data_IF_925281815394
#
_entry.id   IF_925281815394
#
_cell.length_a   1.000
_cell.length_b   1.000
_cell.length_c   1.000
_cell.angle_alpha   90.00
_cell.angle_beta   90.00
_cell.angle_gamma   90.00
#
_symmetry.space_group_name_H-M   'P 1'
#
loop_
_entity.id
_entity.type
_entity.pdbx_description
1 polymer ?
#
# COMPACT_ATOMS: atom_id res chain seq x y z
N UNK A 1 12.97 1.27 0.10
CA UNK A 1 12.33 0.09 -0.10
C UNK A 1 11.79 -0.17 -1.71
N UNK A 2 12.57 -0.33 -2.33
CA UNK A 2 12.33 -1.24 -3.74
C UNK A 2 11.70 -2.60 -4.05
N UNK A 3 11.02 -2.92 -4.70
CA UNK A 3 10.18 -4.17 -4.69
C UNK A 3 11.34 -5.43 -4.90
N UNK A 4 11.29 -6.50 -3.59
CA UNK A 4 11.84 -7.41 -3.39
C UNK A 4 12.36 -8.11 -4.70
N UNK A 5 11.37 -8.14 -5.76
CA UNK A 5 11.56 -8.43 -6.71
C UNK A 5 12.96 -8.08 -7.40
N UNK A 6 13.16 -7.19 -7.35
CA UNK A 6 14.12 -5.92 -8.24
C UNK A 6 15.36 -6.49 -7.59
N UNK A 7 15.88 -6.83 -6.10
CA UNK A 7 17.09 -7.40 -5.69
C UNK A 7 17.02 -8.76 -6.53
N UNK A 8 16.16 -9.33 -6.26
CA UNK A 8 16.10 -11.08 -6.40
C UNK A 8 16.51 -10.64 -8.54
N UNK A 9 15.70 -10.16 -9.11
CA UNK A 9 16.40 -9.90 -10.04
C UNK A 9 17.64 -9.80 -10.63
N UNK A 10 18.70 -8.86 -10.22
CA UNK A 10 19.24 -8.00 -10.34
C UNK A 10 20.25 -9.26 -9.51
N UNK A 11 20.34 -9.93 -8.24
CA UNK A 11 20.61 -11.17 -7.83
C UNK A 11 21.23 -11.93 -8.97
N UNK A 12 20.03 -12.56 -9.53
CA UNK A 12 19.73 -13.56 -10.33
C UNK A 12 20.79 -13.36 -11.26
N UNK A 13 20.93 -11.85 -12.28
CA UNK A 13 20.98 -11.34 -13.14
C UNK A 13 22.74 -11.58 -13.30
N UNK A 14 23.25 -11.33 -12.22
CA UNK A 14 25.07 -10.78 -11.64
C UNK A 14 25.40 -12.57 -11.49
N UNK A 15 24.64 -13.65 -11.25
CA UNK A 15 24.96 -14.75 -11.24
C UNK A 15 25.19 -15.45 -12.37
N UNK A 16 24.27 -15.15 -13.55
CA UNK A 16 24.16 -15.46 -14.94
C UNK A 16 25.43 -14.81 -15.69
N UNK A 17 25.41 -13.95 -15.24
CA UNK A 17 27.00 -13.21 -15.49
C UNK A 17 28.42 -13.84 -15.23
N UNK A 18 28.21 -14.13 -14.39
CA UNK A 18 29.36 -15.14 -13.94
C UNK A 18 28.93 -16.46 -14.04
N UNK A 19 28.03 -16.75 -15.01
CA UNK A 19 27.79 -18.34 -15.03
C UNK A 19 27.62 -19.40 -13.78
N UNK A 20 27.19 -18.90 -13.17
CA UNK A 20 27.01 -19.82 -11.79
C UNK A 20 25.51 -20.20 -11.70
N UNK A 21 24.55 -19.46 -12.16
CA UNK A 21 22.82 -19.80 -12.48
C UNK A 21 22.93 -19.52 -14.07
N UNK A 22 22.28 -20.80 -14.37
CA UNK A 22 21.41 -20.91 -15.60
C UNK A 22 22.59 -20.69 -17.12
N UNK A 23 23.48 -21.65 -16.50
CA UNK A 23 24.67 -21.60 -17.75
C UNK A 23 24.73 -21.70 -19.22
N UNK A 24 23.55 -22.23 -19.77
CA UNK A 24 23.15 -22.74 -21.00
C UNK A 24 21.83 -21.89 -21.56
N UNK A 25 21.41 -20.42 -20.37
CA UNK A 25 20.57 -19.41 -20.75
C UNK A 25 21.27 -18.34 -21.48
N UNK A 26 20.60 -18.06 -22.10
CA UNK A 26 20.35 -16.30 -22.90
C UNK A 26 20.44 -15.58 -21.63
N UNK A 27 21.39 -14.78 -21.89
CA UNK A 27 21.08 -13.42 -20.95
C UNK A 27 20.65 -12.52 -21.40
N UNK A 28 20.29 -12.08 -22.60
CA UNK A 28 19.43 -11.00 -23.07
C UNK A 28 17.96 -11.46 -23.46
N UNK A 29 17.51 -12.33 -22.97
CA UNK A 29 16.27 -13.11 -22.58
C UNK A 29 15.77 -12.81 -20.89
N UNK A 30 16.40 -12.62 -20.24
CA UNK A 30 16.42 -12.72 -18.81
C UNK A 30 15.05 -10.98 -18.33
N UNK A 31 14.44 -11.76 -17.88
CA UNK A 31 12.89 -10.80 -17.76
C UNK A 31 13.84 -9.44 -17.46
N UNK A 32 13.08 -8.57 -18.86
CA UNK A 32 13.29 -7.14 -18.51
C UNK A 32 12.45 -6.74 -17.14
N UNK A 33 12.65 -5.78 -16.95
CA UNK A 33 12.00 -4.64 -15.69
C UNK A 33 10.30 -5.02 -15.74
N UNK A 34 9.81 -5.24 -14.82
CA UNK A 34 8.07 -5.57 -14.61
C UNK A 34 7.82 -6.94 -15.52
N UNK A 35 8.70 -7.74 -15.84
CA UNK A 35 8.35 -9.30 -16.02
C UNK A 35 8.45 -10.66 -15.24
N UNK A 36 9.09 -9.88 -14.40
CA UNK A 36 9.01 -11.14 -12.82
C UNK A 36 7.55 -10.16 -11.49
N UNK A 37 6.84 -10.93 -11.66
CA UNK A 37 6.08 -10.57 -10.25
C UNK A 37 6.61 -10.89 -8.92
N UNK A 38 6.10 -10.49 -7.97
CA UNK A 38 6.79 -10.34 -6.25
C UNK A 38 6.15 -12.22 -6.49
N UNK A 39 4.66 -12.23 -6.64
CA UNK A 39 3.88 -13.61 -6.89
C UNK A 39 4.71 -14.98 -7.09
N UNK A 40 5.78 -14.58 -8.11
CA UNK A 40 6.95 -15.33 -8.35
C UNK A 40 7.83 -15.79 -7.39
N UNK A 41 8.02 -14.54 -6.49
CA UNK A 41 8.98 -15.16 -5.47
C UNK A 41 7.92 -16.04 -4.43
N UNK A 42 6.89 -15.63 -4.37
CA UNK A 42 6.17 -16.33 -3.23
C UNK A 42 5.90 -17.70 -3.60
N UNK A 43 6.30 -18.24 -4.85
CA UNK A 43 5.77 -19.08 -5.45
C UNK A 43 6.45 -20.59 -5.55
N UNK A 44 7.99 -19.28 -5.50
CA UNK A 44 9.23 -20.00 -5.24
C UNK A 44 9.59 -20.03 -3.60
N UNK A 45 9.25 -19.45 -2.78
CA UNK A 45 8.67 -19.84 -1.83
C UNK A 45 8.34 -20.94 -0.86
N UNK A 46 7.24 -20.99 -1.83
CA UNK A 46 5.94 -22.27 -1.69
C UNK A 46 6.83 -23.66 -2.08
N UNK A 47 7.15 -24.05 -2.98
CA UNK A 47 8.08 -24.52 -3.06
C UNK A 47 9.51 -24.71 -2.07
N UNK A 48 10.07 -24.21 -1.51
CA UNK A 48 11.37 -24.14 -0.35
C UNK A 48 10.27 -24.89 0.30
N UNK A 49 9.07 -24.65 1.13
CA UNK A 49 8.26 -25.13 2.28
C UNK A 49 8.26 -26.70 1.79
N UNK A 50 7.37 -26.56 0.96
CA UNK A 50 6.99 -28.14 0.48
C UNK A 50 8.38 -29.24 0.04
N UNK A 51 9.24 -28.79 -0.34
CA UNK A 51 10.90 -29.65 -0.83
C UNK A 51 10.32 -30.08 -2.03
N UNK A 52 9.64 -28.97 -2.84
CA UNK A 52 9.34 -28.60 -4.14
C UNK A 52 10.07 -28.15 -5.06
N UNK A 53 10.30 -28.81 -6.65
CA UNK A 53 10.60 -27.63 -7.28
C UNK A 53 9.64 -27.06 -8.74
N UNK A 54 8.14 -28.20 -8.14
CA UNK A 54 7.25 -27.66 -9.10
C UNK A 54 6.98 -26.38 -10.01
N UNK A 55 6.66 -25.55 -9.40
CA UNK A 55 6.09 -24.17 -9.56
C UNK A 55 7.08 -23.24 -9.93
N UNK A 56 8.59 -23.75 -8.97
CA UNK A 56 9.50 -22.37 -9.72
C UNK A 56 10.27 -22.76 -11.11
N UNK A 57 10.17 -24.61 -11.59
CA UNK A 57 10.34 -24.99 -13.09
C UNK A 57 8.91 -24.46 -13.62
N UNK A 58 8.08 -24.47 -13.09
CA UNK A 58 6.79 -23.69 -13.68
C UNK A 58 7.14 -22.33 -14.71
N UNK A 59 7.38 -21.36 -13.32
CA UNK A 59 7.70 -19.86 -13.67
C UNK A 59 9.03 -19.86 -14.32
N UNK A 60 9.99 -20.65 -14.62
CA UNK A 60 11.09 -20.33 -15.32
C UNK A 60 10.86 -20.58 -16.77
N UNK A 61 10.07 -21.79 -17.06
CA UNK A 61 9.31 -22.58 -18.24
C UNK A 61 8.51 -21.40 -18.87
N UNK A 62 7.40 -20.85 -18.19
CA UNK A 62 6.43 -19.89 -18.83
C UNK A 62 7.03 -18.25 -19.10
N UNK A 63 8.15 -18.19 -18.46
CA UNK A 63 9.09 -17.35 -18.27
C UNK A 63 9.77 -17.00 -19.89
N UNK A 64 10.05 -17.71 -20.67
CA UNK A 64 10.62 -17.97 -21.61
C UNK A 64 12.03 -17.71 -21.98
N UNK A 65 12.84 -17.79 -20.77
CA UNK A 65 13.83 -17.45 -20.27
C UNK A 65 15.03 -18.70 -21.08
N UNK A 66 14.17 -19.99 -20.79
CA UNK A 66 15.05 -21.16 -21.76
C UNK A 66 14.80 -22.03 -23.10
N UNK A 67 15.63 -21.93 -23.32
CA UNK A 67 15.95 -22.72 -24.73
C UNK A 67 16.10 -24.38 -24.45
N UNK A 68 16.51 -24.81 -23.08
CA UNK A 68 16.47 -26.06 -22.58
C UNK A 68 16.12 -26.15 -21.09
N UNK A 69 16.16 -27.43 -20.70
CA UNK A 69 15.62 -27.61 -19.57
C UNK A 69 16.94 -27.30 -18.15
N UNK A 70 16.28 -26.42 -17.06
CA UNK A 70 17.16 -25.93 -16.00
C UNK A 70 17.57 -27.31 -14.90
N UNK A 71 18.29 -26.91 -14.48
CA UNK A 71 19.11 -28.00 -13.88
C UNK A 71 18.85 -28.06 -12.31
N UNK A 72 18.80 -29.14 -11.21
CA UNK A 72 18.24 -29.08 -10.11
C UNK A 72 19.70 -27.97 -9.39
N UNK A 73 20.28 -27.86 -9.99
CA UNK A 73 21.23 -26.73 -9.34
C UNK A 73 21.14 -25.26 -9.21
N UNK A 74 20.48 -24.91 -10.37
CA UNK A 74 19.47 -23.83 -11.12
C UNK A 74 18.59 -23.57 -10.13
N UNK A 75 17.60 -24.65 -9.80
CA UNK A 75 16.66 -24.75 -9.23
C UNK A 75 16.73 -24.05 -7.47
N UNK A 76 17.89 -24.90 -7.01
CA UNK A 76 18.45 -24.26 -5.82
C UNK A 76 18.73 -23.53 -5.42
N UNK A 77 19.69 -22.89 -6.22
CA UNK A 77 20.41 -21.50 -6.28
C UNK A 77 18.79 -19.96 -6.52
N UNK A 78 18.00 -20.45 -7.47
CA UNK A 78 16.91 -19.46 -7.33
C UNK A 78 15.82 -19.84 -6.23
N UNK A 79 15.86 -20.76 -5.40
CA UNK A 79 15.16 -21.09 -4.13
C UNK A 79 16.08 -20.05 -3.31
N UNK A 80 17.32 -20.27 -3.27
CA UNK A 80 17.97 -19.81 -2.13
C UNK A 80 18.15 -18.64 -2.47
N UNK A 81 18.13 -17.95 -3.22
CA UNK A 81 17.92 -16.55 -3.59
C UNK A 81 16.80 -15.95 -2.45
N UNK A 82 15.87 -16.72 -3.23
CA UNK A 82 14.40 -16.11 -2.64
C UNK A 82 14.07 -16.02 -1.80
N UNK A 83 14.46 -17.28 -0.75
CA UNK A 83 14.75 -17.46 0.94
C UNK A 83 15.21 -16.24 1.27
N UNK A 84 16.87 -15.75 1.01
CA UNK A 84 17.63 -14.70 1.21
C UNK A 84 16.88 -13.31 1.45
N UNK A 85 16.48 -13.02 -0.20
CA UNK A 85 15.46 -11.83 -0.40
C UNK A 85 14.49 -11.71 0.62
N UNK A 86 13.68 -12.77 0.93
CA UNK A 86 12.78 -12.62 1.55
C UNK A 86 12.93 -12.55 2.86
N UNK A 87 14.08 -13.19 3.34
CA UNK A 87 14.25 -13.40 4.88
C UNK A 87 14.57 -11.49 5.08
N UNK A 88 15.43 -10.77 4.19
CA UNK A 88 15.84 -9.94 4.51
C UNK A 88 14.99 -8.46 4.64
N UNK A 89 13.98 -8.92 3.65
CA UNK A 89 12.70 -8.19 3.64
C UNK A 89 12.26 -8.33 4.66
N UNK A 90 11.72 -9.51 5.79
CA UNK A 90 11.23 -9.22 6.76
C UNK A 90 12.11 -8.89 7.87
N UNK A 91 13.32 -8.65 7.96
CA UNK A 91 13.96 -8.23 8.99
C UNK A 91 13.54 -6.68 8.92
N UNK A 92 14.22 -6.06 7.41
CA UNK A 92 13.98 -4.45 7.75
C UNK A 92 12.31 -4.24 8.38
N UNK A 93 11.45 -4.97 7.56
CA UNK A 93 9.64 -4.45 8.24
C UNK A 93 9.79 -4.77 10.00
N UNK A 94 10.52 -5.89 10.45
CA UNK A 94 10.57 -6.30 11.94
C UNK A 94 11.32 -4.89 12.72
N UNK A 95 12.24 -4.54 11.30
CA UNK A 95 13.01 -3.32 12.81
C UNK A 95 12.16 -2.02 12.51
N UNK A 96 11.72 -1.69 11.55
CA UNK A 96 10.54 -0.54 11.41
C UNK A 96 9.37 -0.87 12.82
N UNK A 97 8.78 -1.74 12.25
CA UNK A 97 7.77 -2.29 13.13
C UNK A 97 8.36 -2.29 14.83
N UNK A 98 9.15 -2.94 14.63
CA UNK A 98 9.74 -2.22 15.75
C UNK A 98 10.08 -1.14 16.89
N UNK A 99 10.81 -0.32 16.24
CA UNK A 99 11.06 1.13 16.47
C UNK A 99 9.16 1.79 17.35
N UNK A 100 8.16 0.89 16.17
CA UNK A 100 6.55 1.82 16.43
C UNK A 100 6.38 1.23 17.49
N UNK A 101 6.41 0.05 17.87
CA UNK A 101 5.89 -0.42 18.96
C UNK A 101 6.70 0.00 20.28
N UNK A 102 7.83 -0.13 20.31
CA UNK A 102 8.65 1.01 21.23
C UNK A 102 8.28 1.89 21.89
N UNK A 103 7.92 3.21 20.35
CA UNK A 103 7.48 4.73 20.45
C UNK A 103 5.86 4.51 21.22
N UNK A 104 5.02 3.43 20.82
CA UNK A 104 3.32 3.89 21.13
C UNK A 104 3.56 3.36 22.46
N UNK A 105 4.67 2.11 22.50
CA UNK A 105 4.63 1.19 23.94
C UNK A 105 3.68 0.88 24.65
N UNK A 106 2.43 1.10 24.43
CA UNK A 106 1.13 0.35 25.20
C UNK A 106 1.32 -0.55 25.66
N UNK A 107 0.57 -0.85 27.20
CA UNK A 107 0.52 -2.05 28.20
C UNK A 107 -0.09 -3.18 27.61
N UNK A 108 -0.70 -2.66 26.63
CA UNK A 108 -1.93 -3.53 26.41
C UNK A 108 -1.31 -4.44 24.78
N UNK A 109 -1.96 -5.67 24.17
CA UNK A 109 -1.52 -5.80 23.22
C UNK A 109 -1.83 -4.88 22.24
N UNK A 110 -0.96 -4.57 21.24
CA UNK A 110 -0.71 -3.93 19.72
C UNK A 110 -1.26 -4.13 19.02
N UNK A 111 -2.77 -3.98 18.07
CA UNK A 111 -2.84 -5.08 16.62
C UNK A 111 -2.32 -3.95 15.69
N UNK A 112 -1.56 -4.72 15.03
CA UNK A 112 -1.09 -4.59 13.39
C UNK A 112 -1.95 -4.55 12.28
N UNK A 113 -2.80 -3.62 12.11
CA UNK A 113 -3.46 -4.28 10.76
C UNK A 113 -2.62 -4.24 9.62
N UNK A 114 -2.98 -5.37 8.80
CA UNK A 114 -1.77 -5.60 7.70
C UNK A 114 -2.73 -5.64 6.45
N UNK A 115 -2.48 -4.68 5.36
CA UNK A 115 -3.11 -5.04 3.70
C UNK A 115 -1.57 -5.47 2.70
N UNK A 116 -2.39 -5.30 1.41
CA UNK A 116 -1.06 -6.03 0.61
C UNK A 116 -0.96 -7.27 0.26
N UNK A 117 -0.62 -7.36 -1.17
CA UNK A 117 -0.27 -8.72 -1.94
C UNK A 117 0.71 -10.06 -1.69
N UNK A 118 2.11 -9.02 -0.40
CA UNK A 118 3.26 -9.54 -0.40
C UNK A 118 2.64 -10.47 0.93
N UNK A 119 2.26 -9.62 1.72
CA UNK A 119 1.92 -10.42 2.99
C UNK A 119 0.64 -11.12 2.69
N UNK A 120 -0.39 -10.97 2.62
CA UNK A 120 -1.19 -12.06 1.94
C UNK A 120 -0.87 -13.40 1.50
N UNK A 121 -0.30 -13.70 0.66
CA UNK A 121 0.61 -14.77 -0.34
C UNK A 121 1.71 -15.15 -0.49
N UNK A 122 2.43 -14.79 0.31
CA UNK A 122 3.88 -15.01 1.25
C UNK A 122 4.17 -16.11 2.02
N UNK A 123 4.45 -17.02 1.71
CA UNK A 123 3.93 -18.17 3.27
C UNK A 123 5.24 -18.28 4.41
N UNK A 124 5.97 -17.46 3.97
CA UNK A 124 6.63 -17.57 5.33
C UNK A 124 6.98 -16.04 6.16
N UNK A 125 6.22 -14.96 5.57
CA UNK A 125 6.70 -13.73 5.78
C UNK A 125 6.26 -13.35 6.65
N UNK A 126 5.04 -13.46 7.38
CA UNK A 126 4.52 -13.22 8.33
C UNK A 126 5.29 -13.99 9.70
N UNK A 127 5.88 -15.53 9.29
CA UNK A 127 6.04 -15.72 10.84
C UNK A 127 7.34 -15.07 10.86
N UNK A 128 8.26 -15.00 9.71
CA UNK A 128 9.18 -14.40 9.98
C UNK A 128 9.29 -12.96 11.07
N UNK A 129 8.32 -12.29 9.96
CA UNK A 129 8.17 -10.96 10.77
C UNK A 129 8.09 -10.97 12.42
N UNK A 130 6.80 -11.42 12.32
CA UNK A 130 6.51 -11.82 14.17
C UNK A 130 7.69 -12.84 14.61
N UNK A 131 9.03 -13.72 14.23
CA UNK A 131 9.65 -14.25 14.68
C UNK A 131 10.76 -13.17 15.32
N UNK A 132 11.37 -12.08 14.35
CA UNK A 132 12.46 -11.29 14.54
C UNK A 132 11.54 -10.12 15.44
N UNK A 133 10.06 -9.64 15.41
CA UNK A 133 9.46 -8.55 16.28
C UNK A 133 9.29 -8.85 17.64
N UNK A 134 9.44 -10.81 18.52
CA UNK A 134 8.95 -11.39 19.40
C UNK A 134 10.51 -11.16 19.66
N UNK A 135 11.76 -11.14 19.22
CA UNK A 135 13.41 -10.74 19.58
C UNK A 135 13.75 -9.67 19.63
N UNK A 136 13.03 -8.54 19.25
CA UNK A 136 13.65 -7.16 19.13
C UNK A 136 12.72 -6.53 20.14
N UNK A 137 11.23 -6.70 20.58
CA UNK A 137 10.85 -6.20 21.33
C UNK A 137 10.06 -7.24 22.48
N UNK A 138 10.42 -7.89 23.04
CA UNK A 138 10.20 -8.88 23.91
C UNK A 138 9.04 -8.87 24.76
N UNK A 139 9.15 -6.93 25.28
CA UNK A 139 8.31 -6.74 26.43
C UNK A 139 7.16 -6.23 25.95
N UNK A 140 6.90 -5.86 24.68
CA UNK A 140 5.79 -5.82 23.75
C UNK A 140 4.93 -6.83 23.18
N UNK A 141 3.71 -6.69 23.55
CA UNK A 141 2.73 -7.96 23.39
C UNK A 141 2.35 -7.15 21.84
N UNK A 142 1.68 -8.02 20.55
CA UNK A 142 1.67 -7.56 19.44
C UNK A 142 1.19 -8.63 18.84
N UNK A 143 0.09 -8.32 17.64
CA UNK A 143 -0.13 -9.16 16.27
C UNK A 143 -0.36 -8.82 15.41
N UNK A 144 -0.78 -9.78 14.64
CA UNK A 144 -0.46 -9.15 13.11
C UNK A 144 -2.24 -9.60 12.67
N UNK A 145 -2.70 -8.83 12.03
CA UNK A 145 -4.36 -9.06 11.96
C UNK A 145 -4.34 -8.41 10.26
N UNK A 146 -4.78 -9.61 9.13
CA UNK A 146 -5.19 -9.21 8.06
C UNK A 146 -6.16 -8.51 7.84
N UNK A 147 -6.23 -6.76 7.24
CA UNK A 147 -6.57 -5.94 6.95
C UNK A 147 -7.89 -6.65 5.51
N UNK A 148 -8.88 -7.05 5.59
CA UNK A 148 -9.39 -7.34 3.88
C UNK A 148 -9.70 -5.83 3.51
N UNK A 149 -9.49 -5.26 2.16
CA UNK A 149 -9.40 -4.64 1.54
C UNK A 149 -9.62 -3.03 2.77
N UNK A 150 -8.58 -3.38 3.54
CA UNK A 150 -8.21 -2.18 5.10
C UNK A 150 -8.16 -0.80 3.94
N UNK A 151 -7.77 -0.43 2.85
CA UNK A 151 -7.19 1.17 2.33
C UNK A 151 -8.77 1.87 1.83
N UNK A 152 -9.40 0.88 1.24
CA UNK A 152 -10.88 1.40 0.36
C UNK A 152 -11.94 1.50 1.23
N UNK A 153 -12.35 0.32 2.39
CA UNK A 153 -12.86 0.79 3.53
C UNK A 153 -12.56 1.75 4.40
N UNK A 154 -11.29 1.81 4.59
CA UNK A 154 -10.89 2.81 5.87
C UNK A 154 -11.43 4.01 5.41
N UNK A 155 -11.00 4.51 3.63
CA UNK A 155 -11.52 5.78 3.53
C UNK A 155 -12.88 5.67 2.94
N UNK A 156 -13.91 5.04 3.19
CA UNK A 156 -15.32 5.44 3.50
C UNK A 156 -15.59 5.36 4.51
N UNK A 157 -14.91 4.97 5.86
CA UNK A 157 -14.80 5.26 7.57
C UNK A 157 -14.41 6.35 7.69
N UNK A 158 -13.06 7.35 7.16
CA UNK A 158 -13.35 8.22 7.70
C UNK A 158 -13.84 9.19 6.75
N UNK A 159 -14.67 8.85 5.67
CA UNK A 159 -15.16 10.48 4.76
C UNK A 159 -16.74 10.12 6.02
N UNK A 160 -16.94 8.97 6.37
CA UNK A 160 -18.39 8.82 7.25
C UNK A 160 -18.06 9.54 8.49
N UNK A 161 -16.87 9.53 9.21
CA UNK A 161 -16.27 10.07 10.38
C UNK A 161 -16.67 11.60 10.11
N UNK A 162 -15.85 12.07 8.66
CA UNK A 162 -15.31 13.24 8.50
C UNK A 162 -16.61 14.43 8.21
N UNK A 163 -17.69 13.23 7.61
CA UNK A 163 -19.29 13.89 6.85
C UNK A 163 -19.83 14.10 8.89
N UNK A 164 -19.73 13.27 9.48
CA UNK A 164 -20.47 13.09 10.76
C UNK A 164 -19.95 14.98 11.65
N UNK A 165 -18.47 14.88 11.62
CA UNK A 165 -18.02 15.85 12.08
C UNK A 165 -18.49 17.16 11.95
N UNK A 166 -18.84 17.21 10.32
CA UNK A 166 -18.72 18.32 9.60
C UNK A 166 -20.52 19.06 10.10
N UNK A 167 -21.47 17.87 10.21
CA UNK A 167 -22.66 17.87 10.27
C UNK A 167 -23.37 18.50 11.86
N UNK A 168 -22.15 17.74 13.14
CA UNK A 168 -22.10 17.81 14.11
C UNK A 168 -21.75 19.69 14.52
N UNK A 169 -20.75 20.50 13.61
CA UNK A 169 -20.30 21.77 13.81
C UNK A 169 -21.31 22.31 13.51
N UNK A 170 -23.00 21.76 13.02
CA UNK A 170 -23.88 22.68 12.56
C UNK A 170 -25.14 22.44 13.61
N UNK A 171 -24.99 20.98 14.01
CA UNK A 171 -26.02 20.50 15.10
C UNK A 171 -25.79 19.85 16.41
N UNK A 172 -25.56 20.64 17.77
CA UNK A 172 -25.22 19.67 18.83
C UNK A 172 -25.51 18.22 19.08
N UNK A 173 -25.65 16.87 18.30
CA UNK A 173 -26.05 16.13 18.44
C UNK A 173 -24.69 15.28 19.09
N UNK A 174 -25.07 15.02 20.46
CA UNK A 174 -24.61 13.81 21.45
C UNK A 174 -24.57 12.40 20.88
N UNK A 175 -23.18 11.79 20.88
CA UNK A 175 -23.28 10.11 20.33
C UNK A 175 -24.43 9.87 19.10
N UNK A 176 -23.80 10.12 17.72
CA UNK A 176 -24.89 8.66 16.76
C UNK A 176 -23.10 7.83 16.35
N UNK A 177 -23.22 6.98 16.17
CA UNK A 177 -22.62 5.85 15.62
C UNK A 177 -22.78 6.26 14.05
N UNK A 178 -21.99 5.73 13.11
CA UNK A 178 -21.81 6.41 11.94
C UNK A 178 -23.40 5.89 10.88
N UNK A 179 -24.01 6.11 10.76
CA UNK A 179 -25.30 5.38 9.70
C UNK A 179 -25.50 6.61 8.06
N UNK A 180 -25.30 6.24 7.10
CA UNK A 180 -25.75 6.67 5.86
C UNK A 180 -24.39 5.48 4.61
N UNK A 181 -24.69 6.04 3.42
CA UNK A 181 -23.92 5.69 2.44
C UNK A 181 -22.83 6.78 2.33
N UNK A 182 -21.53 5.83 1.77
CA UNK A 182 -20.00 6.57 1.70
C UNK A 182 -19.59 5.90 0.55
N UNK A 183 -18.67 6.38 -0.16
CA UNK A 183 -18.39 6.14 -1.14
C UNK A 183 -16.49 6.13 -0.88
N UNK A 184 -15.63 5.59 -1.29
CA UNK A 184 -14.35 5.35 -1.78
C UNK A 184 -14.35 5.04 -2.82
N UNK A 185 -12.73 6.08 -3.13
CA UNK A 185 -11.88 5.53 -4.43
C UNK A 185 -10.76 4.91 -3.68
N UNK A 186 -10.10 4.29 -4.68
CA UNK A 186 -8.95 3.98 -3.70
C UNK A 186 -8.17 3.76 -4.90
N UNK A 187 -7.07 5.06 -5.19
CA UNK A 187 -5.97 4.57 -6.04
C UNK A 187 -4.48 4.45 -5.34
N UNK A 188 -4.53 3.21 -5.57
CA UNK A 188 -2.89 2.05 -5.60
C UNK A 188 -1.85 2.20 -6.66
N UNK A 189 -0.93 1.56 -6.56
CA UNK A 189 0.34 1.57 -7.79
C UNK A 189 -0.46 0.78 -8.79
N UNK A 190 -1.48 -0.30 -8.72
CA UNK A 190 -1.77 -1.10 -10.25
C UNK A 190 -3.11 -0.81 -10.14
N UNK A 191 -3.67 -0.95 -9.05
CA UNK A 191 -5.31 -1.38 -9.15
C UNK A 191 -5.80 0.12 -8.48
N UNK A 192 -6.94 0.32 -9.19
CA UNK A 192 -7.92 1.30 -8.92
C UNK A 192 -9.77 0.68 -8.64
N UNK A 193 -10.02 1.04 -7.75
CA UNK A 193 -10.91 0.62 -7.15
C UNK A 193 -12.25 1.73 -6.51
N UNK A 194 -12.99 1.46 -6.65
CA UNK A 194 -14.70 2.46 -5.97
C UNK A 194 -15.26 1.30 -5.43
N UNK A 195 -15.63 1.99 -4.05
CA UNK A 195 -16.12 1.47 -3.12
C UNK A 195 -17.50 2.02 -2.97
N UNK A 196 -18.54 1.40 -1.94
CA UNK A 196 -19.68 1.86 -1.76
C UNK A 196 -19.58 0.71 0.12
N UNK A 197 -19.46 1.93 0.34
CA UNK A 197 -20.08 1.32 2.51
C UNK A 197 -20.92 1.58 2.98
N UNK A 198 -22.32 1.50 3.11
CA UNK A 198 -23.09 1.44 3.54
C UNK A 198 -23.09 1.17 5.33
N UNK A 199 -23.54 1.86 6.00
CA UNK A 199 -23.12 1.71 7.45
C UNK A 199 -24.36 1.73 8.18
N UNK A 200 -24.67 1.40 9.39
CA UNK A 200 -25.75 1.83 9.92
C UNK A 200 -25.19 1.18 11.27
N UNK A 201 -25.36 2.10 12.37
CA UNK A 201 -24.88 2.03 13.70
C UNK A 201 -23.71 1.96 13.63
N UNK A 202 -22.92 2.36 12.74
CA UNK A 202 -21.14 2.19 12.59
C UNK A 202 -20.55 0.62 12.16
N UNK A 203 -21.80 -0.30 11.96
CA UNK A 203 -21.69 -1.81 11.10
C UNK A 203 -22.12 -1.27 9.99
N UNK A 204 -21.34 -2.19 8.84
CA UNK A 204 -21.64 -2.13 7.72
C UNK A 204 -22.42 -3.53 6.98
N UNK A 205 -23.31 -2.81 6.75
CA UNK A 205 -24.96 -3.57 6.53
C UNK A 205 -24.46 -3.66 4.74
N UNK A 206 -23.99 -3.21 3.91
CA UNK A 206 -23.91 -3.50 2.49
C UNK A 206 -22.28 -2.63 1.87
N UNK A 207 -21.55 -3.51 1.22
CA UNK A 207 -20.25 -3.02 0.62
C UNK A 207 -20.43 -4.22 -1.02
N UNK A 208 -20.78 -3.03 -1.73
CA UNK A 208 -19.91 -3.15 -3.13
C UNK A 208 -18.69 -2.36 -3.86
N UNK A 209 -17.83 -3.21 -4.54
CA UNK A 209 -16.54 -2.86 -5.00
C UNK A 209 -16.57 -3.35 -6.44
N UNK A 210 -15.60 -2.36 -7.20
CA UNK A 210 -15.69 -2.65 -8.79
C UNK A 210 -14.07 -1.94 -8.93
N UNK A 211 -13.60 -3.41 -9.43
CA UNK A 211 -12.18 -2.58 -9.93
C UNK A 211 -11.88 -2.39 -11.56
N UNK A 212 -11.17 -1.49 -11.27
CA UNK A 212 -10.74 -0.54 -13.03
C UNK A 212 -9.43 -0.76 -13.42
N UNK A 213 -8.60 -0.60 -14.35
CA UNK A 213 -7.35 -1.27 -14.74
C UNK A 213 -7.24 0.83 -15.28
N UNK A 214 -6.07 1.25 -14.64
CA UNK A 214 -5.52 2.85 -15.46
C UNK A 214 -4.72 2.24 -15.81
N UNK A 215 -4.50 2.72 -17.98
CA UNK A 215 -3.53 1.99 -18.73
C UNK A 215 -2.44 3.14 -18.49
N UNK A 216 -1.28 2.62 -18.98
CA UNK A 216 -0.01 2.70 -19.01
C UNK A 216 -0.04 4.45 -19.41
N UNK A 217 -1.17 5.06 -20.82
CA UNK A 217 -1.10 6.16 -21.15
C UNK A 217 -1.29 6.78 -20.13
N UNK A 218 -2.24 6.64 -19.46
CA UNK A 218 -3.14 7.64 -18.15
C UNK A 218 -2.36 7.71 -17.58
N UNK A 219 -1.53 6.65 -16.95
CA UNK A 219 -0.92 6.37 -15.54
C UNK A 219 0.73 7.36 -15.86
N UNK A 220 1.16 7.72 -17.07
CA UNK A 220 2.25 8.51 -17.63
C UNK A 220 1.82 9.43 -18.26
N UNK A 221 0.92 9.91 -18.60
CA UNK A 221 -0.09 11.01 -19.59
C UNK A 221 -0.51 12.22 -18.34
N UNK A 222 -1.08 12.90 -19.07
CA UNK A 222 -1.15 13.99 -18.10
C UNK A 222 -2.51 13.89 -16.42
N UNK A 223 -2.00 15.06 -16.13
CA UNK A 223 -3.05 14.57 -14.33
C UNK A 223 -4.19 14.68 -14.92
N UNK A 224 -4.45 15.61 -15.93
CA UNK A 224 -6.09 15.92 -16.49
C UNK A 224 -6.78 14.52 -16.45
N UNK A 225 -5.87 13.94 -17.67
CA UNK A 225 -6.54 12.63 -18.14
C UNK A 225 -6.51 11.60 -17.29
N UNK A 226 -6.08 11.65 -16.24
CA UNK A 226 -5.39 10.55 -14.57
C UNK A 226 -7.38 11.12 -13.99
N UNK A 227 -7.31 12.42 -13.21
CA UNK A 227 -8.77 12.10 -12.63
C UNK A 227 -10.02 12.32 -13.28
N UNK A 228 -9.85 12.88 -15.16
CA UNK A 228 -11.04 12.46 -15.69
C UNK A 228 -11.29 11.07 -15.41
N UNK A 229 -10.28 10.04 -15.82
CA UNK A 229 -10.75 8.61 -15.66
C UNK A 229 -10.83 8.25 -14.78
N UNK A 230 -10.74 8.62 -13.35
CA UNK A 230 -11.18 8.27 -11.80
C UNK A 230 -12.66 9.00 -11.77
N UNK A 231 -13.20 9.94 -12.39
CA UNK A 231 -14.20 10.40 -12.29
C UNK A 231 -15.34 9.74 -13.12
N UNK A 232 -15.17 9.15 -14.53
CA UNK A 232 -15.39 8.29 -15.20
C UNK A 232 -16.05 7.21 -14.40
N UNK A 233 -14.88 6.37 -13.59
CA UNK A 233 -15.11 5.04 -13.17
C UNK A 233 -16.17 5.02 -12.26
N UNK A 234 -16.15 6.32 -11.48
CA UNK A 234 -17.13 6.96 -10.13
C UNK A 234 -18.48 7.23 -10.66
N UNK A 235 -18.36 7.58 -12.05
CA UNK A 235 -20.24 8.05 -12.29
C UNK A 235 -20.20 6.72 -12.60
N UNK A 236 -19.81 5.70 -13.73
CA UNK A 236 -19.85 4.59 -14.31
C UNK A 236 -20.67 3.56 -13.01
N UNK A 237 -20.13 3.68 -11.66
CA UNK A 237 -20.22 2.55 -10.50
C UNK A 237 -21.29 3.46 -9.86
N UNK A 238 -21.57 4.66 -9.70
CA UNK A 238 -23.23 5.10 -8.82
C UNK A 238 -24.11 5.06 -10.15
N UNK A 239 -24.08 5.19 -11.16
CA UNK A 239 -25.20 4.80 -12.28
C UNK A 239 -25.20 3.50 -12.42
N UNK A 240 -24.47 2.69 -12.04
CA UNK A 240 -24.89 1.09 -12.49
C UNK A 240 -25.71 1.23 -11.16
N UNK A 241 -25.59 1.51 -9.88
CA UNK A 241 -25.81 1.16 -8.63
C UNK A 241 -27.74 2.18 -8.27
N UNK A 242 -27.71 3.16 -8.99
CA UNK A 242 -28.71 3.71 -8.97
C UNK A 242 -28.71 4.77 -7.93
N UNK A 243 -27.50 5.17 -7.76
CA UNK A 243 -27.16 6.05 -6.77
C UNK A 243 -26.94 7.58 -7.08
N UNK A 244 -27.66 8.31 -8.19
CA UNK A 244 -26.99 9.63 -8.87
C UNK A 244 -27.82 10.66 -7.87
N UNK A 245 -28.88 10.20 -7.27
CA UNK A 245 -29.82 11.00 -6.42
C UNK A 245 -29.52 11.19 -5.51
N UNK A 246 -28.42 10.53 -4.78
CA UNK A 246 -28.22 10.84 -3.26
C UNK A 246 -26.89 11.20 -2.97
N UNK A 247 -26.92 11.92 -1.78
CA UNK A 247 -25.82 12.55 -1.59
C UNK A 247 -24.70 11.71 -0.77
N UNK A 248 -23.78 11.81 -1.42
CA UNK A 248 -22.73 10.63 -1.45
C UNK A 248 -21.29 11.28 -0.88
N UNK A 249 -21.01 11.20 0.44
CA UNK A 249 -19.45 11.58 0.98
C UNK A 249 -18.25 10.69 0.47
N UNK A 250 -17.45 11.06 -0.22
CA UNK A 250 -16.55 10.21 -0.83
C UNK A 250 -15.18 10.31 0.13
N UNK A 251 -14.51 8.96 0.79
CA UNK A 251 -13.22 9.34 0.79
C UNK A 251 -12.45 8.81 -0.32
N UNK A 252 -11.24 9.54 -0.01
CA UNK A 252 -10.00 9.25 -1.41
C UNK A 252 -8.91 8.61 -1.07
N UNK A 253 -8.56 7.29 -0.86
CA UNK A 253 -7.43 6.68 -1.06
C UNK A 253 -6.82 7.24 -1.72
N UNK A 254 -5.36 7.93 -1.54
CA UNK A 254 -4.09 8.28 -2.60
C UNK A 254 -3.24 8.19 -2.13
N UNK A 255 -2.52 6.96 -2.21
CA UNK A 255 -1.47 6.25 -2.27
C UNK A 255 0.00 6.71 -2.37
N UNK A 256 0.04 8.15 -2.35
CA UNK A 256 1.20 8.98 -2.96
C UNK A 256 1.94 9.25 -1.94
N UNK A 257 3.25 9.77 -1.59
CA UNK A 257 3.58 10.76 -0.49
C UNK A 257 3.06 12.68 -0.67
N UNK A 258 2.30 12.64 0.51
CA UNK A 258 1.77 13.97 0.13
C UNK A 258 1.85 14.72 1.80
N UNK A 259 1.71 16.00 1.29
CA UNK A 259 1.80 16.96 2.44
C UNK A 259 0.43 17.34 2.85
N UNK A 260 0.08 17.19 4.11
CA UNK A 260 -1.54 16.83 4.24
C UNK A 260 -1.99 18.68 4.84
N UNK A 261 -2.69 19.34 4.71
CA UNK A 261 -2.70 20.77 5.00
C UNK A 261 -4.50 20.63 5.60
N UNK A 262 -5.18 19.41 5.91
CA UNK A 262 -6.32 19.20 6.42
C UNK A 262 -7.04 17.65 5.98
N UNK A 263 -7.56 17.30 6.44
CA UNK A 263 -8.45 15.98 6.10
C UNK A 263 -9.23 16.10 5.03
N UNK A 264 -9.63 16.98 4.10
CA UNK A 264 -10.32 17.15 2.64
C UNK A 264 -8.84 17.89 1.93
N UNK A 265 -7.56 17.66 1.90
CA UNK A 265 -6.72 18.31 1.43
C UNK A 265 -5.41 18.08 1.78
N UNK A 266 -4.87 17.26 0.48
CA UNK A 266 -3.43 17.00 0.14
C UNK A 266 -3.19 17.33 -0.85
N UNK A 267 -1.58 17.91 -1.05
CA UNK A 267 -0.68 17.99 -1.91
C UNK A 267 0.25 16.88 -2.10
N UNK A 268 0.34 16.13 -3.34
CA UNK A 268 1.23 15.34 -3.49
C UNK A 268 2.60 16.08 -3.93
N UNK A 269 3.27 15.53 -3.37
CA UNK A 269 5.17 15.94 -3.02
C UNK A 269 5.54 15.50 -3.95
N UNK A 270 5.57 13.91 -4.46
CA UNK A 270 5.83 13.76 -5.69
C UNK A 270 5.60 12.14 -5.98
N UNK A 271 5.57 11.73 -7.27
CA UNK A 271 4.96 10.14 -7.70
C UNK A 271 6.01 9.44 -7.00
N UNK A 272 5.27 8.38 -6.96
CA UNK A 272 5.98 7.07 -6.22
C UNK A 272 5.58 5.86 -7.44
N UNK A 273 6.03 4.32 -7.20
CA UNK A 273 5.25 3.33 -7.85
C UNK A 273 5.16 3.27 -9.37
N UNK A 274 4.69 3.41 -9.98
CA UNK A 274 4.68 3.41 -11.86
C UNK A 274 3.51 4.26 -12.00
N UNK A 275 3.33 5.39 -11.09
CA UNK A 275 2.53 6.72 -11.89
C UNK A 275 3.98 7.84 -12.19
N UNK A 276 3.57 8.99 -13.14
CA UNK A 276 4.47 9.69 -13.36
C UNK A 276 3.20 10.58 -14.19
N UNK A 277 2.44 11.23 -13.88
CA UNK A 277 1.29 12.16 -14.74
C UNK A 277 1.78 13.52 -14.46
N UNK A 278 1.88 13.93 -15.45
CA UNK A 278 2.69 15.60 -15.62
C UNK A 278 1.21 16.62 -14.67
N UNK A 279 1.77 17.61 -14.33
CA UNK A 279 0.85 19.01 -13.90
C UNK A 279 0.11 18.49 -12.75
N UNK A 280 0.80 17.47 -12.01
CA UNK A 280 0.19 17.07 -10.74
C UNK A 280 0.60 17.22 -9.38
N UNK A 281 2.08 16.64 -9.78
CA UNK A 281 3.57 17.12 -8.18
C UNK A 281 3.41 18.56 -7.90
N UNK A 282 2.68 18.73 -6.66
CA UNK A 282 2.66 20.12 -6.05
C UNK A 282 1.50 20.27 -6.32
N UNK A 283 0.46 19.96 -6.69
CA UNK A 283 -1.21 20.01 -6.79
C UNK A 283 -2.03 19.27 -5.59
N UNK A 284 -3.06 19.92 -5.17
CA UNK A 284 -3.88 19.51 -4.18
C UNK A 284 -4.93 17.91 -5.04
N UNK A 285 -4.40 17.07 -4.30
CA UNK A 285 -5.08 15.63 -5.39
C UNK A 285 -6.48 15.89 -5.28
N UNK A 286 -7.15 16.57 -4.00
CA UNK A 286 -8.80 16.64 -3.66
C UNK A 286 -9.48 17.36 -4.74
N UNK A 287 -8.61 18.43 -4.70
CA UNK A 287 -9.21 19.99 -5.87
C UNK A 287 -9.27 19.47 -7.64
N UNK A 288 -8.08 18.68 -7.96
CA UNK A 288 -8.18 17.95 -9.15
C UNK A 288 -9.00 17.12 -9.40
N UNK A 289 -9.40 16.23 -8.22
CA UNK A 289 -10.91 15.16 -8.02
C UNK A 289 -12.25 16.20 -8.55
N UNK A 290 -12.10 16.82 -7.51
CA UNK A 290 -13.53 18.00 -7.53
C UNK A 290 -13.57 18.41 -8.89
N UNK A 291 -12.40 18.97 -9.44
CA UNK A 291 -12.50 20.02 -10.53
C UNK A 291 -13.07 18.38 -11.93
N UNK A 292 -12.95 17.71 -11.68
CA UNK A 292 -13.02 16.18 -12.47
C UNK A 292 -14.80 15.72 -12.20
N UNK A 293 -14.88 15.48 -11.25
CA UNK A 293 -16.46 14.78 -10.82
C UNK A 293 -17.22 16.43 -11.00
N UNK A 294 -16.81 17.46 -11.23
CA UNK A 294 -17.58 18.86 -11.34
C UNK A 294 -17.88 18.86 -12.89
N UNK A 295 -16.98 18.22 -13.81
CA UNK A 295 -17.45 17.96 -15.06
C UNK A 295 -18.34 16.49 -15.47
N UNK A 296 -18.34 15.89 -14.71
CA UNK A 296 -19.86 14.96 -14.71
C UNK A 296 -20.86 14.95 -14.15
N UNK A 297 -22.42 15.01 -15.53
CA UNK A 297 -23.09 16.22 -14.84
C UNK A 297 -23.65 15.15 -13.72
N UNK A 298 -23.88 13.67 -13.67
CA UNK A 298 -24.14 12.47 -12.49
C UNK A 298 -23.34 12.38 -12.02
N UNK A 299 -22.17 12.85 -11.01
CA UNK A 299 -21.63 13.14 -10.10
C UNK A 299 -21.92 14.05 -9.18
N UNK A 300 -22.66 15.43 -9.70
CA UNK A 300 -23.19 16.41 -8.57
C UNK A 300 -23.33 16.46 -7.27
N UNK A 301 -23.48 15.11 -7.24
CA UNK A 301 -24.01 15.21 -5.57
C UNK A 301 -23.10 14.10 -4.82
N UNK A 302 -22.06 14.58 -5.09
CA UNK A 302 -20.76 13.30 -4.78
C UNK A 302 -20.05 14.48 -4.39
N UNK A 303 -19.27 14.53 -3.05
CA UNK A 303 -18.16 15.43 -2.34
C UNK A 303 -16.87 14.59 -1.66
N UNK A 304 -15.90 15.16 -1.91
CA UNK A 304 -14.78 14.44 -1.50
C UNK A 304 -14.15 14.61 0.10
N UNK A 305 -14.72 14.40 0.49
CA UNK A 305 -14.57 14.66 2.18
C UNK A 305 -13.32 14.83 3.05
N UNK A 306 -12.34 14.11 2.17
CA UNK A 306 -11.27 12.91 3.12
C UNK A 306 -10.28 12.63 1.95
N UNK A 307 -9.11 12.97 1.92
CA UNK A 307 -8.26 12.37 1.46
C UNK A 307 -7.24 11.46 2.61
N UNK A 308 -7.04 10.78 2.29
CA UNK A 308 -5.82 9.16 3.32
C UNK A 308 -4.86 8.37 2.60
N UNK A 309 -3.77 7.88 2.71
CA UNK A 309 -3.20 6.78 2.65
C UNK A 309 -3.36 5.86 2.83
N UNK A 310 -3.08 4.41 2.01
CA UNK A 310 -3.41 3.67 2.15
C UNK A 310 -3.15 2.78 3.19
N UNK A 311 -2.05 3.11 4.00
CA UNK A 311 -2.09 2.56 5.22
C UNK A 311 -2.61 3.42 6.48
N UNK A 312 -3.50 4.84 6.24
CA UNK A 312 -4.10 5.39 7.36
C UNK A 312 -5.41 4.90 7.31
N UNK A 313 -5.81 4.35 5.77
CA UNK A 313 -7.06 3.52 5.68
C UNK A 313 -6.91 2.58 6.39
N UNK A 314 -6.32 1.24 6.60
CA UNK A 314 -6.22 0.17 6.70
C UNK A 314 -6.20 -0.17 8.12
N UNK A 315 -5.02 1.38 8.95
CA UNK A 315 -5.27 1.83 10.19
C UNK A 315 -6.89 1.75 10.62
N UNK A 316 -7.20 2.76 10.24
CA UNK A 316 -8.92 3.15 10.66
C UNK A 316 -9.98 1.79 10.43
N UNK A 317 -9.48 0.65 9.33
CA UNK A 317 -10.61 -0.25 9.00
C UNK A 317 -9.78 -1.09 10.39
N UNK A 318 -8.71 -1.40 10.31
CA UNK A 318 -8.09 -2.09 11.62
C UNK A 318 -8.92 -1.66 12.88
N UNK A 319 -9.15 -0.69 13.67
CA UNK A 319 -9.31 -0.13 14.31
C UNK A 319 -10.74 -0.21 14.19
N UNK A 320 -11.46 -0.40 13.53
CA UNK A 320 -13.45 -0.48 13.62
C UNK A 320 -13.52 -2.32 13.90
N UNK A 321 -12.63 -3.22 13.83
CA UNK A 321 -12.71 -4.27 13.68
C UNK A 321 -11.85 -4.66 15.14
N UNK A 322 -10.90 -3.91 15.67
CA UNK A 322 -10.20 -4.14 16.86
C UNK A 322 -9.79 -2.88 17.29
N UNK A 323 -10.32 -2.71 18.51
CA UNK A 323 -10.09 -1.18 19.20
C UNK A 323 -8.41 -0.62 19.46
N UNK A 324 -7.75 -2.48 19.36
CA UNK A 324 -6.64 -1.86 20.60
C UNK A 324 -5.18 -1.66 18.66
N UNK A 325 -6.02 -1.61 17.66
CA UNK A 325 -5.55 -1.40 16.63
C UNK A 325 -4.85 0.00 17.17
N UNK A 326 -3.27 -0.30 16.54
CA UNK A 326 -2.36 1.44 16.86
C UNK A 326 -1.40 1.71 15.42
N UNK A 327 -1.46 0.94 14.36
CA UNK A 327 -0.66 0.12 13.61
C UNK A 327 -1.58 0.14 12.09
N UNK A 328 -1.38 0.31 11.56
CA UNK A 328 -1.85 -0.07 9.46
C UNK A 328 -0.77 0.05 9.13
N UNK A 329 -0.33 -1.35 8.39
CA UNK A 329 1.07 -1.25 7.31
C UNK A 329 0.11 -1.96 5.94
N UNK A 330 0.98 -1.55 5.17
CA UNK A 330 0.89 -1.82 3.60
C UNK A 330 2.42 -2.53 3.21
N UNK A 331 2.14 -4.01 3.12
CA UNK A 331 2.82 -4.94 2.62
C UNK A 331 2.86 -5.43 0.95
N UNK A 332 2.88 -4.80 0.36
CA UNK A 332 2.73 -5.36 -1.61
C UNK A 332 4.07 -4.97 -1.86
N UNK A 333 3.60 -4.08 -2.97
CA UNK A 333 4.57 -3.38 -4.20
C UNK A 333 5.79 -2.69 -3.39
N UNK A 334 5.04 -1.93 -2.70
CA UNK A 334 5.61 -0.91 -1.89
C UNK A 334 5.49 -1.67 -0.54
N UNK A 335 5.84 -0.88 0.80
CA UNK A 335 5.90 -1.04 1.83
C UNK A 335 5.98 0.50 2.68
N UNK A 336 4.52 0.93 3.67
CA UNK A 336 4.45 1.98 4.37
C UNK A 336 3.78 1.34 5.78
N UNK A 337 4.10 2.28 6.59
CA UNK A 337 2.88 2.18 7.85
C UNK A 337 2.63 3.36 8.67
N UNK A 338 1.46 3.70 8.67
CA UNK A 338 0.98 4.96 9.74
C UNK A 338 0.41 4.04 11.35
N UNK A 339 0.95 4.92 11.94
CA UNK A 339 0.49 4.13 13.33
C UNK A 339 -0.23 5.61 14.11
N UNK A 340 -1.25 5.40 15.54
CA UNK A 340 -1.36 6.45 16.34
C UNK A 340 -0.40 6.85 17.50
N UNK A 341 0.02 7.92 17.21
CA UNK A 341 0.75 9.22 17.99
C UNK A 341 0.27 10.13 18.58
N UNK A 342 0.63 9.80 19.97
CA UNK A 342 0.43 11.31 20.96
C UNK A 342 0.62 12.29 20.46
N UNK A 343 -0.84 13.70 20.12
CA UNK A 343 -1.19 14.78 19.44
C UNK A 343 0.58 15.90 20.00
N UNK A 344 -0.05 15.26 21.75
CA UNK A 344 1.39 16.01 22.36
C UNK A 344 2.71 15.69 21.46
N UNK A 345 2.71 14.91 21.20
CA UNK A 345 4.55 14.51 20.11
C UNK A 345 4.88 15.06 19.10
N UNK A 346 3.31 15.57 18.42
CA UNK A 346 3.70 16.27 16.99
C UNK A 346 3.65 17.54 17.23
N UNK A 347 5.19 17.78 16.75
CA UNK A 347 5.85 19.15 16.73
C UNK A 347 5.07 19.89 15.14
N UNK A 348 5.15 19.25 14.07
CA UNK A 348 4.50 20.16 12.86
C UNK A 348 3.03 20.01 12.50
N UNK A 349 2.08 20.49 13.18
CA UNK A 349 1.05 20.70 13.42
C UNK A 349 0.86 22.13 12.53
N UNK A 350 0.09 22.38 11.65
CA UNK A 350 -0.02 23.80 10.84
C UNK A 350 -0.89 24.71 11.22
N UNK A 351 -2.23 23.94 12.98
CA UNK A 351 -3.06 24.48 13.20
C UNK A 351 -3.35 23.45 14.91
N UNK A 352 -3.03 24.53 15.73
CA UNK A 352 -3.54 24.03 17.57
C UNK A 352 -5.01 23.53 17.12
N UNK A 353 -4.62 21.89 17.92
CA UNK A 353 -5.87 21.58 17.97
C UNK A 353 -5.92 20.66 19.24
N UNK A 354 -6.37 21.93 20.37
CA UNK A 354 -6.73 21.19 22.24
C UNK A 354 -7.32 20.05 22.49
N UNK A 355 -8.07 19.64 21.42
CA UNK A 355 -9.12 18.44 21.89
C UNK A 355 -9.04 17.27 21.33
N UNK A 356 -7.37 17.53 20.62
CA UNK A 356 -6.85 16.27 19.56
C UNK A 356 -6.00 15.77 20.83
N UNK A 357 -6.56 14.05 20.98
CA UNK A 357 -4.93 13.13 22.05
C UNK A 357 -4.38 12.57 21.20
N UNK A 358 -4.66 12.23 19.78
CA UNK A 358 -4.05 10.87 19.59
C UNK A 358 -4.45 11.83 17.65
N UNK A 359 -3.49 11.58 16.88
CA UNK A 359 -3.21 11.36 15.34
C UNK A 359 -2.39 10.38 14.56
N UNK A 360 -3.41 10.05 13.45
CA UNK A 360 -2.58 8.96 12.47
C UNK A 360 -1.56 9.86 11.94
N UNK A 361 -0.20 9.32 11.88
CA UNK A 361 0.94 9.70 11.50
C UNK A 361 1.24 8.62 10.64
N UNK A 362 1.13 9.01 9.00
CA UNK A 362 1.67 7.92 7.96
C UNK A 362 3.14 8.85 8.39
N UNK A 363 3.80 7.78 8.08
CA UNK A 363 5.55 7.54 8.27
C UNK A 363 6.25 7.66 6.90
N UNK A 364 5.66 7.58 5.94
CA UNK A 364 6.25 7.39 4.17
C UNK A 364 7.80 6.79 4.59
N UNK A 365 7.59 5.03 5.68
CA UNK A 365 9.13 4.59 6.18
C UNK A 365 9.83 3.96 4.31
N UNK A 366 9.55 4.09 3.53
CA UNK A 366 9.91 4.10 2.24
C UNK A 366 11.12 4.54 2.01
N UNK A 367 11.18 5.76 1.96
CA UNK A 367 12.75 6.62 2.32
C UNK A 367 13.53 6.34 3.72
N UNK A 368 13.39 5.29 4.28
CA UNK A 368 13.86 5.06 5.38
C UNK A 368 15.54 4.76 4.72
N UNK A 369 16.27 5.48 5.49
CA UNK A 369 18.24 4.81 4.70
C UNK A 369 18.23 5.75 3.56
N UNK A 370 17.57 6.73 2.72
CA UNK A 370 17.85 8.01 1.93
C UNK A 370 18.99 8.66 2.41
N UNK A 371 18.88 9.15 3.03
CA UNK A 371 19.79 10.00 4.21
C UNK A 371 21.77 9.64 4.42
N UNK A 372 21.66 7.93 3.78
CA UNK A 372 22.86 7.11 4.24
C UNK A 372 22.87 6.66 5.82
N UNK A 373 22.07 6.81 6.22
CA UNK A 373 22.19 6.10 7.69
C UNK A 373 22.07 4.71 7.47
N UNK A 374 21.42 3.57 6.94
CA UNK A 374 21.49 2.17 6.91
C UNK A 374 22.66 2.03 5.67
N UNK A 375 23.96 2.27 5.05
CA UNK A 375 24.57 1.99 4.12
C UNK A 375 25.25 0.88 5.00
N UNK A 376 25.17 0.85 5.86
CA UNK A 376 26.29 -0.39 6.21
C UNK A 376 25.34 -1.53 6.62
N UNK A 377 24.07 -1.65 6.43
CA UNK A 377 23.69 -2.78 5.72
C UNK A 377 23.02 -2.80 4.05
N UNK A 378 23.29 -1.87 3.33
CA UNK A 378 23.02 -1.97 2.31
C UNK A 378 23.95 -2.90 1.25
N UNK A 379 23.21 -3.56 0.22
CA UNK A 379 24.30 -4.12 -0.50
C UNK A 379 24.55 -3.63 -1.76
N UNK A 380 25.79 -4.47 -2.64
CA UNK A 380 26.17 -3.51 -4.20
C UNK A 380 24.92 -4.15 -4.75
N UNK A 381 23.80 -4.82 -4.78
CA UNK A 381 22.72 -4.60 -5.77
C UNK A 381 21.09 -4.30 -5.53
N UNK A 382 21.72 -3.78 -3.85
CA UNK A 382 20.66 -2.31 -3.75
C UNK A 382 21.12 -1.14 -4.50
N UNK A 383 22.86 -0.63 -4.87
CA UNK A 383 23.00 0.01 -5.35
C UNK A 383 22.79 0.11 -6.84
N UNK A 384 22.71 -1.22 -7.40
CA UNK A 384 22.24 -1.11 -8.73
C UNK A 384 21.00 -1.56 -9.07
N UNK A 385 19.98 -1.69 -8.04
CA UNK A 385 18.38 -1.62 -8.01
C UNK A 385 18.39 -0.36 -8.66
N UNK A 386 18.82 1.01 -7.63
CA UNK A 386 18.62 2.00 -7.51
C UNK A 386 18.99 2.60 -8.81
N UNK A 387 20.29 2.54 -9.38
CA UNK A 387 20.61 3.20 -10.26
C UNK A 387 19.73 2.63 -11.53
N UNK A 388 19.30 0.81 -11.74
CA UNK A 388 18.35 0.55 -12.53
C UNK A 388 16.93 1.47 -12.76
N UNK A 389 16.33 2.20 -11.42
CA UNK A 389 15.14 2.62 -11.25
C UNK A 389 15.67 4.10 -11.68
N UNK A 390 16.76 4.63 -11.01
CA UNK A 390 16.79 5.92 -11.36
C UNK A 390 16.81 6.41 -12.97
N UNK A 391 17.15 5.81 -14.20
CA UNK A 391 17.19 5.40 -15.40
C UNK A 391 15.80 4.97 -16.15
N UNK A 392 14.84 4.96 -15.41
CA UNK A 392 13.43 4.47 -15.78
C UNK A 392 12.57 5.60 -15.29
N UNK A 393 13.18 7.21 -14.58
CA UNK A 393 12.56 8.28 -14.34
C UNK A 393 13.06 9.34 -14.87
#
# INVERSE_FOLDING_TARGET
MESSTWVFRVICHHLIQQKLLLSNANPDKFPKTWQFPTTNISQIELDNLEGSSHRTCGILRDSGFFESECTAADIAILQHVAAVVSSRASQLVAVCLGVLLKRINESQETVIAVDGSLYKHHPRLRGWIEGHLRQMCPQHLFRLHLALDGSGKGAALVAAIADRLAKRQQLYRIFVSETGKYLALDLGGTNFRVLLLELVDGVGVREEVEHFVISDEIRLGEGVALFDRLAECLESFIVRLGLTDERLALGFTFSFPMKHHGIASGTLVTWTKSFNCANVEGKCAVKLLREAIARRQKCQMVDVVAIVNDTTGTLMQGALVESRTRIGMILGTGSNACFMEAASRVQHWETTHADIQNVAVDIEWGAFGDNGRIDFIKTPFDSQVKKATSSLL
#
